data_IF_595257983937
#
_entry.id   IF_595257983937
#
_cell.length_a   1.000
_cell.length_b   1.000
_cell.length_c   1.000
_cell.angle_alpha   90.00
_cell.angle_beta   90.00
_cell.angle_gamma   90.00
#
_symmetry.space_group_name_H-M   'P 1'
#
loop_
_entity.id
_entity.type
_entity.pdbx_description
1 polymer ?
#
# COMPACT_ATOMS: atom_id res chain seq x y z
N UNK A 1 -53.34 27.94 -22.23
CA UNK A 1 -52.00 27.16 -21.32
C UNK A 1 -51.39 28.98 -20.69
N UNK A 2 -51.81 29.16 -19.10
CA UNK A 2 -50.65 30.26 -19.01
C UNK A 2 -49.64 30.24 -18.81
N UNK A 3 -49.03 31.78 -19.14
CA UNK A 3 -47.29 31.45 -18.80
C UNK A 3 -46.55 31.11 -17.75
N UNK A 4 -47.31 30.99 -16.58
CA UNK A 4 -46.80 29.70 -15.83
C UNK A 4 -46.37 28.71 -15.71
N UNK A 5 -47.57 28.22 -16.96
CA UNK A 5 -47.85 26.59 -16.85
C UNK A 5 -46.58 26.27 -18.03
N UNK A 6 -46.25 27.05 -19.27
CA UNK A 6 -45.23 26.97 -19.63
C UNK A 6 -43.63 27.14 -19.32
N UNK A 7 -43.73 28.37 -18.46
CA UNK A 7 -42.14 28.19 -17.63
C UNK A 7 -41.78 27.59 -16.23
N UNK A 8 -43.15 26.66 -15.98
CA UNK A 8 -43.00 25.75 -15.30
C UNK A 8 -42.22 24.20 -16.12
N UNK A 9 -42.91 24.53 -17.03
CA UNK A 9 -42.74 23.28 -17.90
C UNK A 9 -41.14 23.19 -18.70
N UNK A 10 -40.90 24.61 -18.45
CA UNK A 10 -39.31 24.63 -19.14
C UNK A 10 -38.38 24.46 -18.26
N UNK A 11 -38.58 25.09 -16.82
CA UNK A 11 -37.58 24.94 -15.91
C UNK A 11 -38.18 23.19 -15.66
N UNK A 12 -38.58 22.56 -15.93
CA UNK A 12 -38.73 20.67 -15.92
C UNK A 12 -37.57 20.43 -16.83
N UNK A 13 -37.71 20.82 -17.83
CA UNK A 13 -37.51 20.20 -18.99
C UNK A 13 -35.50 20.47 -19.12
N UNK A 14 -35.04 21.73 -18.75
CA UNK A 14 -33.68 22.27 -18.03
C UNK A 14 -33.64 21.24 -16.70
N UNK A 15 -34.40 20.96 -15.45
CA UNK A 15 -33.47 20.05 -14.74
C UNK A 15 -33.28 18.72 -15.54
N UNK A 16 -34.47 17.96 -16.05
CA UNK A 16 -34.44 16.99 -16.76
C UNK A 16 -32.99 16.61 -17.58
N UNK A 17 -32.27 17.77 -18.24
CA UNK A 17 -31.09 17.75 -19.12
C UNK A 17 -30.12 17.54 -18.45
N UNK A 18 -30.17 18.29 -17.34
CA UNK A 18 -29.00 18.51 -16.12
C UNK A 18 -28.97 16.91 -15.90
N UNK A 19 -30.45 16.16 -15.07
CA UNK A 19 -29.97 14.91 -14.73
C UNK A 19 -29.77 14.10 -16.05
N UNK A 20 -29.90 14.08 -17.01
CA UNK A 20 -29.04 12.63 -18.25
C UNK A 20 -28.44 13.20 -18.56
N UNK A 21 -27.44 14.41 -18.22
CA UNK A 21 -26.05 14.91 -18.62
C UNK A 21 -25.05 14.18 -17.28
N UNK A 22 -25.83 13.98 -15.88
CA UNK A 22 -25.12 13.27 -15.21
C UNK A 22 -24.72 12.32 -15.46
N UNK A 23 -26.42 11.42 -15.95
CA UNK A 23 -26.62 10.10 -16.14
C UNK A 23 -25.30 9.41 -16.76
N UNK A 24 -25.37 10.19 -18.17
CA UNK A 24 -24.73 10.53 -19.12
C UNK A 24 -23.10 9.74 -18.47
N UNK A 25 -22.78 10.97 -18.08
CA UNK A 25 -21.23 11.02 -17.73
C UNK A 25 -20.85 9.90 -16.52
N UNK A 26 -21.67 9.22 -15.53
CA UNK A 26 -21.70 8.19 -14.46
C UNK A 26 -21.61 6.46 -15.59
N UNK A 27 -22.66 6.94 -16.91
CA UNK A 27 -22.76 5.44 -17.55
C UNK A 27 -20.88 5.13 -18.33
N UNK A 28 -20.47 6.65 -18.57
CA UNK A 28 -19.25 6.54 -19.62
C UNK A 28 -18.05 6.33 -18.38
N UNK A 29 -18.03 6.85 -17.15
CA UNK A 29 -17.38 6.25 -16.49
C UNK A 29 -16.84 5.02 -15.53
N UNK A 30 -18.14 4.13 -15.97
CA UNK A 30 -18.50 2.86 -15.61
C UNK A 30 -18.28 2.10 -16.92
N UNK A 31 -18.26 2.36 -18.12
CA UNK A 31 -17.87 1.96 -19.00
C UNK A 31 -16.50 1.77 -19.14
N UNK A 32 -15.43 2.68 -18.93
CA UNK A 32 -14.26 3.05 -19.07
C UNK A 32 -13.71 2.01 -17.91
N UNK A 33 -13.95 1.83 -16.74
CA UNK A 33 -13.69 1.21 -15.72
C UNK A 33 -14.05 -0.30 -16.04
N UNK A 34 -14.91 -0.49 -17.08
CA UNK A 34 -15.31 -2.03 -17.29
C UNK A 34 -14.20 -2.04 -18.24
N UNK A 35 -13.70 -1.35 -19.52
CA UNK A 35 -12.97 -1.78 -20.34
C UNK A 35 -11.44 -1.91 -19.65
N UNK A 36 -11.50 -1.10 -18.56
CA UNK A 36 -9.71 -1.59 -17.81
C UNK A 36 -9.62 -2.48 -17.11
N UNK A 37 -11.05 -2.98 -16.90
CA UNK A 37 -11.01 -4.21 -16.07
C UNK A 37 -10.90 -5.62 -17.18
N UNK A 38 -11.67 -5.40 -17.89
CA UNK A 38 -11.58 -6.30 -18.92
C UNK A 38 -10.18 -6.48 -19.94
N UNK A 39 -9.46 -5.05 -19.94
CA UNK A 39 -7.99 -5.59 -20.29
C UNK A 39 -6.71 -6.24 -19.57
N UNK A 40 -7.42 -5.67 -18.06
CA UNK A 40 -6.54 -6.04 -17.04
C UNK A 40 -6.73 -7.83 -17.22
N UNK A 41 -8.37 -8.22 -16.85
CA UNK A 41 -8.06 -9.93 -16.78
C UNK A 41 -7.44 -10.24 -18.28
N UNK A 42 -7.77 -9.64 -19.29
CA UNK A 42 -7.32 -10.27 -20.48
C UNK A 42 -5.34 -10.40 -20.17
N UNK A 43 -5.17 -9.56 -19.80
CA UNK A 43 -4.04 -9.60 -19.77
C UNK A 43 -2.78 -10.01 -18.44
N UNK A 44 -3.89 -10.47 -17.90
CA UNK A 44 -3.53 -11.60 -16.75
C UNK A 44 -3.89 -13.07 -17.02
N UNK A 45 -5.25 -13.22 -18.11
CA UNK A 45 -5.06 -14.47 -19.06
C UNK A 45 -3.93 -14.90 -19.67
N UNK A 46 -2.89 -14.10 -20.37
CA UNK A 46 -1.88 -14.19 -20.99
C UNK A 46 -0.26 -14.13 -20.35
N UNK A 47 -0.40 -13.87 -18.75
CA UNK A 47 0.08 -14.38 -18.13
C UNK A 47 0.54 -16.14 -17.61
N UNK A 48 -0.04 -16.41 -18.63
CA UNK A 48 -0.41 -18.10 -17.83
C UNK A 48 -1.04 -19.28 -19.17
N UNK A 49 -0.06 -18.83 -20.49
CA UNK A 49 0.20 -20.19 -21.35
C UNK A 49 0.70 -21.20 -20.78
N UNK A 50 1.45 -20.94 -19.83
CA UNK A 50 3.10 -22.25 -19.76
C UNK A 50 2.25 -23.25 -18.60
N UNK A 51 1.52 -23.24 -18.53
CA UNK A 51 0.74 -23.93 -17.36
C UNK A 51 0.10 -25.07 -17.54
N UNK A 52 -0.57 -24.75 -19.13
CA UNK A 52 -1.23 -25.95 -19.92
C UNK A 52 -0.50 -26.97 -20.27
N UNK A 53 0.75 -26.40 -20.31
CA UNK A 53 1.84 -27.48 -20.80
C UNK A 53 2.76 -28.29 -19.76
N UNK A 54 3.06 -27.27 -18.85
CA UNK A 54 3.42 -28.00 -17.39
C UNK A 54 2.45 -28.99 -17.02
N UNK A 55 1.22 -29.02 -17.39
CA UNK A 55 0.08 -29.76 -16.69
C UNK A 55 0.10 -30.88 -17.40
N UNK A 56 -0.15 -30.68 -19.09
CA UNK A 56 0.12 -31.50 -20.07
C UNK A 56 1.49 -32.72 -20.00
N UNK A 57 2.15 -32.04 -19.41
CA UNK A 57 3.46 -33.01 -18.81
C UNK A 57 3.78 -33.92 -17.79
N UNK A 58 2.96 -33.39 -16.77
CA UNK A 58 3.06 -34.00 -15.35
C UNK A 58 1.65 -35.25 -15.76
N UNK A 59 0.72 -35.00 -16.29
CA UNK A 59 -0.51 -35.92 -17.12
C UNK A 59 0.32 -37.31 -17.56
N UNK A 60 1.77 -37.10 -18.64
CA UNK A 60 1.92 -38.44 -18.73
C UNK A 60 3.19 -38.90 -18.24
N UNK A 61 3.36 -38.37 -17.09
CA UNK A 61 4.41 -39.05 -15.86
C UNK A 61 3.90 -40.44 -14.83
N UNK A 62 2.67 -39.98 -14.42
CA UNK A 62 2.43 -40.33 -13.18
C UNK A 62 1.18 -41.57 -12.88
N UNK A 63 0.56 -41.53 -14.28
CA UNK A 63 -0.54 -42.46 -14.56
C UNK A 63 -1.47 -42.91 -12.88
N UNK A 64 -1.93 -41.81 -12.06
CA UNK A 64 -2.68 -42.42 -10.93
C UNK A 64 -2.87 -40.45 -10.75
N UNK A 65 -3.98 -40.04 -11.30
CA UNK A 65 -4.31 -39.30 -10.93
C UNK A 65 -5.93 -38.80 -11.12
N UNK A 66 -6.50 -38.94 -9.84
CA UNK A 66 -8.16 -38.94 -9.65
C UNK A 66 -7.95 -37.00 -9.18
N UNK A 67 -6.94 -36.70 -8.36
CA UNK A 67 -7.55 -35.35 -8.04
C UNK A 67 -6.76 -34.32 -9.14
N UNK A 68 -5.71 -34.90 -10.14
CA UNK A 68 -5.52 -33.50 -10.90
C UNK A 68 -6.69 -33.31 -12.19
N UNK A 69 -6.79 -34.25 -12.38
CA UNK A 69 -8.19 -34.60 -13.45
C UNK A 69 -9.73 -33.98 -12.85
N UNK A 70 -9.59 -33.70 -11.57
CA UNK A 70 -10.89 -33.18 -10.72
C UNK A 70 -10.41 -31.61 -11.05
N UNK A 71 -9.22 -31.31 -10.61
CA UNK A 71 -9.17 -29.90 -10.60
C UNK A 71 -9.11 -29.32 -12.25
N UNK A 72 -8.72 -29.88 -12.99
CA UNK A 72 -8.83 -29.68 -14.25
C UNK A 72 -9.84 -29.28 -15.17
N UNK A 73 -10.98 -30.01 -14.44
CA UNK A 73 -12.44 -30.36 -14.61
C UNK A 73 -13.07 -28.64 -13.81
N UNK A 74 -12.83 -27.62 -13.07
CA UNK A 74 -13.09 -26.99 -12.25
C UNK A 74 -12.29 -25.49 -13.02
N UNK A 75 -12.51 -25.08 -13.84
CA UNK A 75 -12.12 -23.29 -14.14
C UNK A 75 -12.15 -22.66 -13.03
N UNK A 76 -11.35 -22.55 -12.48
CA UNK A 76 -10.74 -21.18 -10.98
C UNK A 76 -10.43 -20.24 -12.54
N UNK A 77 -10.45 -19.19 -12.17
CA UNK A 77 -9.88 -17.62 -12.72
C UNK A 77 -9.00 -17.31 -11.70
N UNK A 78 -9.14 -17.03 -10.54
CA UNK A 78 -8.57 -17.24 -9.15
C UNK A 78 -8.74 -17.71 -8.15
N UNK A 79 -7.72 -17.50 -7.20
CA UNK A 79 -8.13 -17.92 -5.72
C UNK A 79 -9.31 -18.01 -4.81
N UNK A 80 -9.88 -16.71 -5.11
CA UNK A 80 -10.68 -16.30 -4.59
C UNK A 80 -12.23 -16.84 -5.76
N UNK A 81 -12.12 -17.03 -6.44
CA UNK A 81 -13.21 -17.93 -7.38
C UNK A 81 -12.92 -19.48 -6.61
N UNK A 82 -12.01 -19.89 -6.59
CA UNK A 82 -11.71 -21.42 -6.01
C UNK A 82 -12.04 -21.50 -4.54
N UNK A 83 -12.15 -20.36 -3.62
CA UNK A 83 -13.20 -20.27 -2.50
C UNK A 83 -14.56 -19.82 -2.67
N UNK A 84 -15.15 -19.22 -3.74
CA UNK A 84 -16.42 -19.07 -3.96
C UNK A 84 -17.07 -20.13 -3.88
N UNK A 85 -15.92 -20.95 -5.15
CA UNK A 85 -16.68 -22.07 -5.29
C UNK A 85 -17.03 -23.45 -4.08
N UNK A 86 -15.93 -23.21 -3.63
CA UNK A 86 -16.08 -24.46 -2.42
C UNK A 86 -16.48 -23.87 -1.09
N UNK A 87 -16.90 -22.80 -0.65
CA UNK A 87 -17.70 -21.91 0.30
C UNK A 87 -19.48 -22.17 0.09
N UNK A 88 -19.77 -22.16 -1.71
CA UNK A 88 -20.92 -23.45 -2.03
C UNK A 88 -20.89 -24.69 -2.02
N UNK A 89 -20.00 -25.35 -1.97
CA UNK A 89 -19.86 -26.45 -2.11
C UNK A 89 -19.78 -27.29 -3.40
N UNK A 90 -19.30 -26.49 -4.34
CA UNK A 90 -19.06 -26.98 -6.08
C UNK A 90 -17.78 -27.79 -5.97
N UNK A 91 -16.80 -27.25 -5.10
CA UNK A 91 -15.42 -28.02 -4.61
C UNK A 91 -15.24 -28.24 -3.45
N UNK A 92 -15.01 -29.25 -3.70
CA UNK A 92 -13.77 -29.86 -2.33
C UNK A 92 -13.20 -29.28 -1.41
N UNK A 93 -12.43 -28.69 -0.43
CA UNK A 93 -11.25 -28.36 0.16
C UNK A 93 -9.79 -28.80 -0.38
N UNK A 94 -9.84 -30.39 -0.71
CA UNK A 94 -8.74 -30.78 -1.24
C UNK A 94 -8.61 -30.28 -2.98
N UNK A 95 -9.54 -29.77 -3.88
CA UNK A 95 -9.76 -29.13 -4.75
C UNK A 95 -8.78 -28.35 -5.20
N UNK A 96 -9.35 -27.33 -4.29
CA UNK A 96 -8.52 -25.77 -3.56
C UNK A 96 -7.44 -25.80 -3.47
N UNK A 97 -7.12 -26.90 -2.51
CA UNK A 97 -5.53 -27.05 -1.81
C UNK A 97 -4.67 -27.20 -2.68
N UNK A 98 -4.95 -28.42 -3.80
CA UNK A 98 -4.65 -28.48 -4.83
C UNK A 98 -4.29 -27.15 -5.88
N UNK A 99 -5.11 -26.80 -6.27
CA UNK A 99 -5.37 -25.67 -7.18
C UNK A 99 -4.18 -24.09 -6.50
N UNK A 100 -4.41 -23.57 -5.17
CA UNK A 100 -3.57 -23.09 -4.65
C UNK A 100 -2.14 -23.21 -4.46
N UNK A 101 -2.09 -24.57 -4.26
CA UNK A 101 -0.44 -25.30 -4.49
C UNK A 101 0.05 -25.24 -5.62
N UNK A 102 -0.57 -25.00 -6.67
CA UNK A 102 -0.18 -25.15 -7.83
C UNK A 102 0.43 -23.54 -8.14
N UNK A 103 -1.00 -22.38 -7.86
CA UNK A 103 -0.58 -21.16 -7.56
C UNK A 103 1.05 -20.39 -7.00
N UNK A 104 1.86 -21.30 -6.99
CA UNK A 104 3.27 -20.79 -6.72
C UNK A 104 4.37 -19.76 -7.71
N UNK A 105 3.31 -18.84 -7.55
CA UNK A 105 3.18 -17.38 -7.55
C UNK A 105 4.71 -17.15 -6.38
N UNK A 106 5.58 -17.11 -6.73
CA UNK A 106 6.61 -16.25 -5.45
C UNK A 106 6.38 -14.90 -5.25
N UNK A 107 6.13 -14.35 -4.05
CA UNK A 107 6.44 -12.90 -4.11
C UNK A 107 5.08 -12.58 -3.36
N UNK A 108 4.43 -11.76 -4.45
CA UNK A 108 3.17 -11.00 -3.98
C UNK A 108 1.71 -11.41 -3.74
N UNK A 109 0.76 -11.29 -3.08
CA UNK A 109 -0.43 -11.30 -3.69
C UNK A 109 -1.28 -10.25 -3.61
N UNK A 110 -1.72 -9.84 -4.55
CA UNK A 110 -2.54 -8.84 -5.09
C UNK A 110 -4.10 -8.60 -4.41
N UNK A 111 -4.38 -7.99 -3.23
CA UNK A 111 -5.66 -7.47 -3.10
C UNK A 111 -6.48 -6.49 -3.45
N UNK A 112 -7.30 -6.81 -3.95
CA UNK A 112 -8.44 -5.90 -5.15
C UNK A 112 -9.70 -5.79 -4.91
N UNK A 113 -10.24 -4.46 -4.65
CA UNK A 113 -11.86 -4.57 -3.77
C UNK A 113 -12.65 -5.50 -4.56
N UNK A 114 -12.47 -6.04 -5.89
CA UNK A 114 -13.39 -6.76 -6.38
C UNK A 114 -13.12 -7.85 -6.04
N UNK A 115 -11.49 -8.16 -5.35
CA UNK A 115 -11.51 -9.89 -4.70
C UNK A 115 -12.07 -9.88 -2.95
N UNK A 116 -12.34 -8.27 -2.94
CA UNK A 116 -12.86 -8.53 -1.17
C UNK A 116 -13.78 -8.89 -1.27
N UNK A 117 -14.76 -7.68 -2.20
CA UNK A 117 -16.48 -8.08 -2.35
C UNK A 117 -16.15 -9.98 -2.75
N UNK A 118 -15.82 -9.93 -3.60
CA UNK A 118 -16.28 -11.31 -3.67
C UNK A 118 -16.01 -12.53 -2.89
N UNK A 119 -15.23 -12.46 -2.52
CA UNK A 119 -15.40 -13.34 -1.25
C UNK A 119 -16.18 -13.24 0.07
N UNK A 120 -16.87 -12.08 0.28
CA UNK A 120 -17.48 -11.16 1.18
C UNK A 120 -19.06 -11.76 0.51
N UNK A 121 -19.54 -11.99 -0.11
CA UNK A 121 -20.53 -12.59 -0.80
C UNK A 121 -20.97 -14.42 -0.16
N UNK A 122 -20.12 -14.70 0.15
CA UNK A 122 -20.21 -16.05 0.42
C UNK A 122 -19.55 -16.00 1.64
N UNK A 123 -18.97 -15.22 2.41
CA UNK A 123 -18.27 -15.70 4.02
C UNK A 123 -17.54 -14.33 4.73
N UNK A 124 -16.87 -14.13 5.46
CA UNK A 124 -15.77 -12.95 5.41
C UNK A 124 -14.47 -13.31 4.93
N UNK A 125 -13.88 -11.89 4.61
CA UNK A 125 -12.66 -11.93 4.38
C UNK A 125 -11.73 -12.47 5.46
N UNK A 126 -11.22 -12.32 6.82
CA UNK A 126 -11.12 -13.19 7.92
C UNK A 126 -10.71 -14.57 7.89
N UNK A 127 -12.14 -15.25 6.70
CA UNK A 127 -12.38 -16.97 6.33
C UNK A 127 -11.30 -17.14 5.71
N UNK A 128 -11.57 -16.35 4.53
CA UNK A 128 -10.86 -16.39 3.30
C UNK A 128 -9.49 -16.25 3.61
N UNK A 129 -9.22 -15.28 4.03
CA UNK A 129 -7.45 -15.33 4.80
C UNK A 129 -6.77 -16.77 5.34
N UNK A 130 -7.63 -17.39 6.40
CA UNK A 130 -7.64 -18.54 7.50
C UNK A 130 -7.24 -19.90 6.47
N UNK A 131 -8.26 -19.45 5.06
CA UNK A 131 -8.19 -21.13 4.17
C UNK A 131 -7.34 -20.59 3.04
N UNK A 132 -7.31 -19.55 2.06
CA UNK A 132 -6.69 -19.23 1.26
C UNK A 132 -5.08 -19.43 1.33
N UNK A 133 -5.08 -17.87 2.34
CA UNK A 133 -3.37 -17.69 2.31
C UNK A 133 -2.60 -18.75 2.88
N UNK A 134 -2.71 -19.43 3.79
CA UNK A 134 -1.67 -20.78 4.10
C UNK A 134 -1.55 -21.71 3.12
N UNK A 135 -2.21 -21.75 2.32
CA UNK A 135 -2.23 -22.52 1.10
C UNK A 135 -1.22 -21.80 -0.34
N UNK A 136 -0.96 -20.88 0.03
CA UNK A 136 -0.10 -19.71 -1.30
C UNK A 136 1.61 -19.88 -0.47
N UNK A 137 2.03 -20.86 -0.49
CA UNK A 137 3.23 -20.86 -0.02
C UNK A 137 4.40 -20.35 -0.21
N UNK A 138 4.31 -19.65 -1.35
CA UNK A 138 5.62 -19.02 -2.35
C UNK A 138 5.34 -17.26 -1.62
N UNK A 139 4.25 -16.84 -1.17
CA UNK A 139 3.57 -15.73 -1.24
C UNK A 139 3.86 -15.30 0.25
N UNK A 140 4.76 -14.45 0.21
CA UNK A 140 5.69 -14.21 1.29
C UNK A 140 5.07 -12.00 1.41
N UNK A 141 4.46 -11.83 0.80
CA UNK A 141 4.27 -9.61 0.51
C UNK A 141 2.72 -10.24 0.25
N UNK A 142 2.27 -9.31 0.86
CA UNK A 142 0.73 -8.96 0.48
C UNK A 142 0.79 -7.25 0.25
N UNK A 143 -0.35 -7.47 -0.69
CA UNK A 143 -0.15 -5.63 -1.65
C UNK A 143 -1.56 -4.77 -1.99
N UNK A 144 -2.16 -3.93 -1.07
CA UNK A 144 -3.04 -3.16 -1.47
C UNK A 144 -2.89 -1.71 -1.85
N UNK A 145 -3.70 -1.56 -3.65
CA UNK A 145 -3.41 -0.59 -3.94
C UNK A 145 -3.55 1.19 -3.23
N UNK A 146 -4.72 1.33 -2.91
CA UNK A 146 -5.15 2.26 -2.12
C UNK A 146 -6.05 1.78 -0.91
N UNK A 147 -5.49 2.38 0.41
CA UNK A 147 -6.63 2.18 1.46
C UNK A 147 -8.23 2.57 1.82
N UNK A 148 -8.16 3.82 0.75
CA UNK A 148 -9.68 4.07 0.55
C UNK A 148 -10.44 3.00 0.06
N UNK A 149 -10.15 2.49 -0.83
CA UNK A 149 -10.71 1.52 -1.98
C UNK A 149 -11.12 0.24 -1.13
N UNK A 150 -10.60 -0.24 0.46
CA UNK A 150 -10.79 -1.39 1.04
C UNK A 150 -11.32 -0.87 2.08
N UNK A 151 -11.67 0.24 2.70
CA UNK A 151 -12.31 0.45 3.81
C UNK A 151 -13.89 0.99 3.28
N UNK A 152 -14.90 1.34 4.68
CA UNK A 152 -15.95 2.00 4.41
C UNK A 152 -15.78 3.43 4.07
N UNK A 153 -16.82 4.01 3.24
CA UNK A 153 -16.72 5.33 3.26
C UNK A 153 -17.18 6.08 4.44
N UNK A 154 -18.02 5.71 5.21
CA UNK A 154 -18.48 6.00 6.53
C UNK A 154 -17.25 5.64 7.45
N UNK A 155 -16.82 5.11 7.55
CA UNK A 155 -15.66 3.94 8.33
C UNK A 155 -14.49 3.63 8.13
N UNK A 156 -13.19 4.67 7.88
CA UNK A 156 -12.26 4.37 7.43
C UNK A 156 -11.38 3.43 8.07
N UNK A 157 -12.26 2.89 9.56
CA UNK A 157 -11.18 1.63 10.61
C UNK A 157 -11.88 0.68 10.25
N UNK A 158 -12.72 0.24 9.47
CA UNK A 158 -13.62 -0.89 9.07
C UNK A 158 -13.79 -1.27 7.78
N UNK A 159 -13.25 -2.49 7.51
CA UNK A 159 -12.95 -3.26 6.25
C UNK A 159 -14.28 -3.71 5.31
N UNK A 160 -13.98 -3.46 4.50
CA UNK A 160 -14.68 -4.41 3.36
C UNK A 160 -15.26 -5.92 3.70
N UNK A 161 -16.07 -6.48 3.78
CA UNK A 161 -16.49 -7.26 4.67
C UNK A 161 -16.46 -7.74 5.93
N UNK A 162 -16.31 -5.97 6.86
CA UNK A 162 -16.34 -6.22 8.28
C UNK A 162 -15.13 -6.59 8.86
N UNK A 163 -14.90 -6.17 10.53
CA UNK A 163 -13.70 -6.48 11.09
C UNK A 163 -12.89 -4.67 11.32
N UNK A 164 -12.00 -4.65 12.23
CA UNK A 164 -11.19 -3.74 11.92
C UNK A 164 -10.14 -3.52 10.73
N UNK A 165 -9.80 -2.89 10.47
CA UNK A 165 -8.24 -2.44 9.23
C UNK A 165 -6.96 -3.03 10.34
N UNK A 166 -7.18 -2.75 11.62
CA UNK A 166 -6.19 -3.76 12.59
C UNK A 166 -6.50 -5.00 12.90
N UNK A 167 -7.58 -5.51 13.06
CA UNK A 167 -7.27 -7.16 13.35
C UNK A 167 -6.84 -7.86 11.79
N UNK A 168 -7.46 -7.23 10.65
CA UNK A 168 -7.23 -7.69 9.58
C UNK A 168 -5.93 -7.74 8.56
N UNK A 169 -4.79 -6.36 9.33
CA UNK A 169 -3.87 -6.25 8.87
C UNK A 169 -2.52 -7.24 9.68
N UNK A 170 -3.41 -7.55 10.97
CA UNK A 170 -2.60 -8.08 11.74
C UNK A 170 -2.71 -9.55 11.28
N UNK A 171 -4.29 -10.19 10.90
CA UNK A 171 -3.96 -11.41 10.89
C UNK A 171 -3.33 -11.38 9.41
N UNK A 172 -3.59 -10.69 8.66
CA UNK A 172 -2.66 -11.30 7.08
C UNK A 172 -1.33 -11.37 7.15
N UNK A 173 -0.37 -9.96 8.59
CA UNK A 173 0.84 -10.64 8.41
C UNK A 173 1.45 -11.68 9.14
N UNK A 174 0.13 -11.55 10.47
CA UNK A 174 0.55 -13.47 11.21
C UNK A 174 0.32 -14.35 9.98
N UNK A 175 -0.40 -15.05 8.78
CA UNK A 175 -0.46 -15.77 7.89
C UNK A 175 0.35 -15.83 7.24
N UNK A 176 1.09 -14.70 6.28
CA UNK A 176 2.03 -14.64 6.10
C UNK A 176 3.45 -15.21 6.26
N UNK A 177 4.20 -15.60 5.18
CA UNK A 177 5.57 -16.64 5.75
C UNK A 177 6.68 -15.87 5.60
N UNK A 178 7.93 -15.72 6.21
CA UNK A 178 9.01 -15.04 6.34
C UNK A 178 9.45 -14.92 5.08
N UNK A 179 10.29 -14.00 4.57
CA UNK A 179 10.04 -12.75 4.86
C UNK A 179 9.01 -12.01 4.65
N UNK A 180 8.09 -11.39 5.54
CA UNK A 180 7.08 -10.88 5.74
C UNK A 180 6.59 -9.43 5.48
N UNK A 181 5.86 -9.23 4.16
CA UNK A 181 6.12 -7.85 3.45
C UNK A 181 4.31 -7.23 3.33
N UNK A 182 4.52 -5.94 3.52
CA UNK A 182 2.49 -5.05 3.05
C UNK A 182 2.97 -4.47 2.90
N UNK A 183 2.77 -4.25 1.12
CA UNK A 183 3.15 -3.22 0.05
C UNK A 183 1.70 -2.46 0.13
N UNK A 184 2.06 -0.88 -0.25
CA UNK A 184 0.79 -0.37 -0.05
C UNK A 184 -0.15 0.05 1.13
N UNK A 185 -2.01 -0.05 0.84
CA UNK A 185 -2.61 0.46 1.66
C UNK A 185 -2.51 2.28 2.53
N UNK A 186 -1.19 2.04 3.12
CA UNK A 186 -0.49 3.62 3.47
C UNK A 186 0.29 4.06 2.33
N UNK A 187 0.16 5.38 1.70
CA UNK A 187 1.28 5.98 0.63
C UNK A 187 2.06 6.11 0.85
N UNK A 188 2.52 6.38 2.55
CA UNK A 188 3.96 7.53 2.75
C UNK A 188 3.99 6.43 4.23
N UNK A 189 5.49 6.79 4.47
CA UNK A 189 5.80 6.27 6.37
C UNK A 189 4.94 7.45 7.20
N UNK A 190 4.74 8.45 6.95
CA UNK A 190 4.16 9.41 7.82
C UNK A 190 2.68 8.63 8.12
N UNK A 191 1.68 8.35 7.19
CA UNK A 191 0.81 7.90 7.08
C UNK A 191 0.48 6.65 7.95
N UNK A 192 1.39 5.63 7.40
CA UNK A 192 2.15 4.43 8.37
C UNK A 192 2.08 4.98 9.65
N UNK A 193 2.71 5.58 10.01
CA UNK A 193 3.20 5.82 11.46
C UNK A 193 1.78 6.25 12.51
N UNK A 194 1.51 7.46 11.71
CA UNK A 194 0.18 7.84 12.45
C UNK A 194 -1.22 7.06 12.71
N UNK A 195 -1.45 5.89 11.85
CA UNK A 195 -1.98 4.69 11.56
C UNK A 195 -1.57 3.98 13.38
N UNK A 196 0.21 3.80 12.88
CA UNK A 196 0.59 3.08 14.37
C UNK A 196 0.15 3.60 15.57
N UNK A 197 0.80 4.84 15.75
CA UNK A 197 -0.02 6.15 17.03
C UNK A 197 -1.15 6.07 17.39
N UNK A 198 -2.08 6.14 16.51
CA UNK A 198 -3.95 5.61 16.30
C UNK A 198 -4.42 4.88 16.88
N UNK A 199 -3.23 3.67 17.02
CA UNK A 199 -3.69 2.12 17.40
C UNK A 199 -4.21 1.33 16.34
N UNK A 200 -4.34 2.10 15.17
CA UNK A 200 -5.01 1.86 13.71
C UNK A 200 -4.29 0.09 13.39
N UNK A 201 -3.20 0.30 13.66
CA UNK A 201 -2.11 -1.06 13.25
C UNK A 201 -1.32 -1.32 13.96
N UNK A 202 -0.86 -2.55 14.15
CA UNK A 202 0.40 -3.11 15.09
C UNK A 202 1.24 -3.01 14.80
N UNK A 203 2.77 -3.23 16.06
CA UNK A 203 4.01 -2.68 15.66
C UNK A 203 4.68 -4.40 14.71
N UNK A 204 3.99 -5.23 14.32
CA UNK A 204 4.42 -6.36 13.77
C UNK A 204 3.63 -5.77 12.38
N UNK A 205 2.51 -5.24 11.76
CA UNK A 205 2.49 -4.46 10.66
C UNK A 205 3.00 -3.23 10.10
N UNK A 206 3.43 -2.47 11.40
CA UNK A 206 4.04 -1.50 10.77
C UNK A 206 5.77 -1.90 10.79
N UNK A 207 6.42 -3.05 10.86
CA UNK A 207 6.98 -3.65 10.75
C UNK A 207 7.51 -4.39 9.25
N UNK A 208 6.46 -5.17 8.98
CA UNK A 208 6.48 -5.71 7.70
C UNK A 208 6.02 -4.89 6.12
N UNK A 209 5.11 -3.56 7.17
CA UNK A 209 5.17 -2.49 5.85
C UNK A 209 7.06 -1.50 5.76
N UNK A 210 7.14 -1.84 6.61
CA UNK A 210 8.89 -0.99 6.79
C UNK A 210 9.90 -1.96 5.93
N UNK A 211 9.59 -2.75 5.93
CA UNK A 211 9.84 -3.93 5.09
C UNK A 211 10.37 -4.18 3.80
N UNK A 212 8.86 -4.13 3.48
CA UNK A 212 8.50 -3.57 1.97
C UNK A 212 9.07 -2.53 1.27
N UNK A 213 9.94 -1.08 2.13
CA UNK A 213 10.37 0.12 1.71
C UNK A 213 11.56 -0.50 1.64
N UNK A 214 12.27 -0.33 0.54
CA UNK A 214 13.61 -0.30 0.27
C UNK A 214 14.24 0.91 0.06
N UNK A 215 13.72 2.25 0.21
CA UNK A 215 13.85 3.45 0.35
C UNK A 215 15.22 3.67 1.33
N UNK A 216 16.26 4.30 0.88
CA UNK A 216 17.56 4.45 1.73
C UNK A 216 17.16 6.19 2.29
N UNK A 217 16.20 6.51 1.92
CA UNK A 217 15.67 8.18 2.37
C UNK A 217 14.37 8.02 3.25
N UNK A 218 14.30 8.98 4.47
CA UNK A 218 13.11 9.34 5.03
C UNK A 218 12.77 11.01 5.31
N UNK A 219 11.35 10.90 5.11
CA UNK A 219 11.03 12.27 4.98
C UNK A 219 11.05 12.23 6.61
N UNK A 220 11.15 13.02 7.51
CA UNK A 220 11.07 13.25 8.65
C UNK A 220 10.21 14.49 8.94
N UNK A 221 8.79 14.97 9.83
CA UNK A 221 8.40 15.68 9.95
C UNK A 221 7.43 16.35 8.55
N UNK A 222 6.79 15.55 7.98
CA UNK A 222 6.11 16.12 7.10
C UNK A 222 4.83 16.90 8.20
N UNK A 223 4.28 17.55 7.16
CA UNK A 223 3.24 18.74 7.97
C UNK A 223 1.93 17.40 8.32
N UNK A 224 1.66 16.45 7.87
CA UNK A 224 0.86 15.68 8.84
C UNK A 224 1.23 15.46 10.03
N UNK A 225 2.60 15.05 10.44
CA UNK A 225 3.14 14.81 11.44
C UNK A 225 3.21 15.85 12.42
N UNK A 226 3.89 17.14 11.93
CA UNK A 226 3.33 18.41 12.58
C UNK A 226 2.22 18.40 13.08
N UNK A 227 0.80 18.59 12.32
CA UNK A 227 -0.33 18.51 12.83
C UNK A 227 -0.77 17.70 13.99
N UNK A 228 -0.15 16.16 13.90
CA UNK A 228 -0.41 15.52 14.79
C UNK A 228 0.36 15.58 16.08
N UNK A 229 1.19 16.77 16.38
CA UNK A 229 2.18 16.75 17.43
C UNK A 229 3.30 15.78 17.66
N UNK A 230 3.74 15.01 16.90
CA UNK A 230 4.76 13.97 16.43
C UNK A 230 5.97 15.03 16.60
N UNK A 231 6.92 14.71 17.85
CA UNK A 231 8.24 15.44 18.15
C UNK A 231 8.98 14.33 16.34
N UNK A 232 9.70 14.81 16.02
CA UNK A 232 10.98 14.01 14.91
C UNK A 232 11.97 13.61 15.74
N UNK A 233 11.94 13.01 16.71
CA UNK A 233 12.48 12.57 17.86
C UNK A 233 12.09 11.39 18.03
N UNK A 234 11.07 11.33 18.77
CA UNK A 234 10.22 10.21 18.65
C UNK A 234 9.46 9.48 17.18
N UNK A 235 9.36 10.27 16.29
CA UNK A 235 9.26 9.22 14.81
C UNK A 235 10.22 8.65 14.39
N UNK A 236 11.80 9.19 14.67
CA UNK A 236 12.77 8.48 13.89
C UNK A 236 13.20 7.46 14.54
N UNK A 237 12.75 7.71 16.03
CA UNK A 237 12.99 6.16 17.47
C UNK A 237 12.17 5.16 17.10
N UNK A 238 11.14 5.10 16.61
CA UNK A 238 10.50 3.93 16.19
C UNK A 238 10.17 3.96 14.56
N UNK A 239 10.40 4.32 13.74
CA UNK A 239 10.53 4.18 12.35
C UNK A 239 11.71 3.56 11.95
N UNK A 240 13.04 3.72 12.30
CA UNK A 240 14.41 3.75 12.05
C UNK A 240 14.84 2.10 12.34
N UNK A 241 14.44 1.83 13.34
CA UNK A 241 14.49 0.39 13.91
C UNK A 241 13.84 -0.73 13.04
N UNK A 242 12.88 -0.15 11.92
CA UNK A 242 12.19 -0.91 11.29
C UNK A 242 12.53 -0.75 9.92
N UNK A 243 13.95 0.60 10.04
CA UNK A 243 13.95 1.04 7.94
C UNK A 243 15.69 1.21 8.13
N UNK A 244 16.32 -0.58 8.18
CA UNK A 244 17.69 -0.57 8.41
C UNK A 244 18.44 0.05 7.45
N UNK A 245 18.15 0.13 6.15
CA UNK A 245 18.37 0.54 4.90
C UNK A 245 18.64 2.05 4.57
N UNK A 246 18.09 2.85 5.74
CA UNK A 246 17.81 4.40 5.58
C UNK A 246 18.93 4.85 6.05
N UNK A 247 20.02 5.73 5.21
CA UNK A 247 21.01 6.62 5.52
C UNK A 247 21.04 8.05 5.35
N UNK A 248 19.92 8.20 4.76
CA UNK A 248 18.86 9.72 4.30
C UNK A 248 18.23 10.19 5.44
N UNK A 249 17.84 11.84 5.42
CA UNK A 249 16.71 11.83 6.29
C UNK A 249 16.63 13.23 5.42
N UNK A 250 15.14 13.68 4.60
CA UNK A 250 15.27 14.89 4.49
C UNK A 250 14.19 15.48 5.74
N UNK A 251 14.40 16.53 6.25
CA UNK A 251 13.73 17.37 7.17
C UNK A 251 12.53 18.24 6.68
N UNK A 252 11.25 18.52 7.13
CA UNK A 252 10.38 19.18 6.58
C UNK A 252 10.67 20.44 6.73
N UNK A 253 10.09 21.61 5.91
CA UNK A 253 10.31 22.83 5.96
C UNK A 253 9.94 23.32 7.19
N UNK A 254 8.79 23.40 8.02
CA UNK A 254 8.15 23.77 9.16
C UNK A 254 8.68 23.27 10.38
N UNK A 255 10.24 22.59 10.42
CA UNK A 255 10.96 21.96 11.38
C UNK A 255 11.51 23.19 11.99
N UNK A 256 11.51 23.57 13.36
CA UNK A 256 12.45 24.84 13.85
C UNK A 256 13.81 24.38 14.53
N UNK A 257 13.98 22.87 14.82
CA UNK A 257 14.84 22.35 15.57
C UNK A 257 15.48 21.00 14.72
N UNK A 258 16.43 20.84 14.59
CA UNK A 258 17.15 19.34 14.16
C UNK A 258 17.48 18.80 15.85
N UNK A 259 16.92 18.07 15.73
CA UNK A 259 16.86 16.91 16.67
C UNK A 259 18.15 15.81 16.62
N UNK A 260 18.54 15.07 17.87
CA UNK A 260 19.34 14.13 17.71
C UNK A 260 19.19 13.12 16.81
N UNK A 261 19.93 12.40 15.99
CA UNK A 261 19.73 11.32 14.62
C UNK A 261 20.49 10.65 15.00
N UNK A 262 20.22 9.44 14.92
CA UNK A 262 21.19 7.92 14.92
C UNK A 262 22.38 8.00 14.22
N UNK A 263 22.99 7.22 14.38
CA UNK A 263 24.45 7.27 14.02
C UNK A 263 24.56 6.48 12.33
N UNK A 264 23.46 5.96 12.18
CA UNK A 264 23.24 5.33 10.71
C UNK A 264 23.07 6.31 9.85
N UNK A 265 22.46 7.33 10.13
CA UNK A 265 22.38 8.70 9.27
C UNK A 265 23.76 9.11 8.74
N UNK A 266 23.85 9.07 7.30
CA UNK A 266 24.67 9.78 6.84
C UNK A 266 25.00 11.06 5.79
N UNK A 267 23.70 11.38 5.66
CA UNK A 267 22.95 12.06 5.05
C UNK A 267 21.79 12.37 5.47
N UNK A 268 22.16 14.53 5.54
CA UNK A 268 20.48 15.00 5.90
C UNK A 268 20.28 16.45 4.71
N UNK A 269 19.11 16.21 4.45
CA UNK A 269 18.98 17.17 3.56
C UNK A 269 18.04 18.05 4.61
N UNK A 270 18.44 19.39 4.41
CA UNK A 270 17.84 20.31 5.03
C UNK A 270 17.34 21.67 3.91
N UNK A 271 17.30 21.24 2.64
CA UNK A 271 16.67 22.44 1.70
C UNK A 271 14.96 22.78 1.90
N UNK A 272 14.78 23.99 1.65
CA UNK A 272 13.71 24.44 2.12
C UNK A 272 13.47 24.70 3.92
N UNK A 273 14.06 24.60 4.96
CA UNK A 273 13.56 24.79 5.97
C UNK A 273 14.60 26.39 6.66
N UNK A 274 13.59 27.02 6.09
CA UNK A 274 13.55 28.15 6.67
C UNK A 274 13.61 28.69 8.09
N UNK A 275 12.62 27.92 8.69
CA UNK A 275 12.03 27.61 10.14
C UNK A 275 13.52 27.34 11.26
N UNK A 276 14.35 26.55 10.77
CA UNK A 276 15.50 26.13 11.33
C UNK A 276 16.31 27.31 12.02
N UNK A 277 16.59 27.93 13.15
CA UNK A 277 17.66 28.91 13.80
C UNK A 277 18.92 28.38 14.07
N UNK A 278 19.12 26.89 14.49
CA UNK A 278 20.36 26.56 15.20
C UNK A 278 20.58 24.96 14.39
N UNK A 279 21.72 25.33 13.06
CA UNK A 279 22.25 23.61 12.72
C UNK A 279 22.98 23.38 13.35
N UNK A 280 23.44 24.01 14.35
CA UNK A 280 24.82 22.90 15.39
C UNK A 280 24.63 21.93 15.75
N UNK A 281 23.26 21.32 15.67
CA UNK A 281 23.48 19.65 15.86
C UNK A 281 24.06 18.91 14.68
N UNK A 282 24.03 19.65 13.42
CA UNK A 282 24.70 18.62 12.35
C UNK A 282 26.29 18.57 12.79
N UNK A 283 27.02 19.38 13.00
CA UNK A 283 28.12 19.52 13.38
C UNK A 283 28.48 18.06 14.75
N UNK A 284 27.76 17.31 15.42
CA UNK A 284 27.89 17.04 16.77
C UNK A 284 27.63 15.42 16.05
N UNK A 285 26.99 15.29 14.71
CA UNK A 285 26.52 14.34 14.13
C UNK A 285 28.24 13.66 13.52
N UNK A 286 28.84 12.33 14.25
CA UNK A 286 30.02 11.81 14.12
C UNK A 286 30.11 10.82 12.50
N UNK A 287 28.87 10.52 12.14
CA UNK A 287 29.03 9.58 10.60
C UNK A 287 28.71 10.56 9.21
N UNK A 288 27.91 11.89 10.02
CA UNK A 288 27.47 12.84 8.87
C UNK A 288 28.61 13.15 7.81
N UNK A 289 28.16 12.68 6.39
CA UNK A 289 29.51 12.48 5.54
C UNK A 289 28.66 14.18 4.12
N UNK A 290 27.20 13.81 4.15
CA UNK A 290 26.82 15.23 3.47
C UNK A 290 25.43 15.55 3.81
N UNK A 291 25.34 16.82 3.54
CA UNK A 291 24.29 18.06 3.74
C UNK A 291 24.12 18.84 2.54
N UNK A 292 22.73 18.19 2.42
CA UNK A 292 21.82 19.33 1.22
C UNK A 292 21.62 20.30 2.03
N UNK A 293 21.31 21.45 1.20
CA UNK A 293 20.33 22.90 1.44
C UNK A 293 20.45 23.96 -0.02
N UNK A 294 19.65 24.09 0.52
CA UNK A 294 19.14 25.17 -1.02
C UNK A 294 19.24 26.82 -0.68
N UNK A 295 18.23 27.42 -1.55
CA UNK A 295 18.35 29.47 -1.48
C UNK A 295 17.10 29.46 -0.28
N UNK A 296 15.86 28.57 -0.47
CA UNK A 296 15.29 28.47 1.00
C UNK A 296 15.49 28.26 2.18
N UNK A 297 17.06 27.81 2.21
CA UNK A 297 17.26 27.41 3.81
C UNK A 297 17.68 28.35 4.61
N UNK A 298 17.47 28.25 5.44
CA UNK A 298 17.71 29.55 6.58
C UNK A 298 18.65 30.22 6.15
N UNK A 299 19.43 31.33 6.06
CA UNK A 299 20.72 32.10 5.72
C UNK A 299 22.04 31.70 6.74
N UNK A 300 21.15 31.32 8.30
CA UNK A 300 21.94 31.22 9.28
C UNK A 300 22.91 29.67 8.90
N UNK A 301 22.30 28.57 8.37
CA UNK A 301 22.90 27.63 7.72
C UNK A 301 24.58 27.74 6.99
N UNK A 302 24.84 28.98 6.83
CA UNK A 302 25.66 29.77 6.07
C UNK A 302 26.98 29.75 7.32
N UNK A 303 26.48 30.11 8.11
CA UNK A 303 27.43 29.92 9.45
C UNK A 303 28.17 28.95 9.80
N UNK A 304 27.68 27.86 9.21
CA UNK A 304 28.66 26.42 9.93
C UNK A 304 29.02 25.75 8.84
N UNK A 305 28.65 26.00 7.36
CA UNK A 305 29.34 25.11 6.63
C UNK A 305 30.75 24.99 6.38
N UNK A 306 31.71 26.17 6.79
CA UNK A 306 33.22 25.67 6.81
C UNK A 306 33.36 24.90 7.78
N UNK A 307 33.06 25.04 8.85
CA UNK A 307 32.34 23.77 10.15
C UNK A 307 32.82 22.71 9.39
N UNK A 308 31.21 22.41 8.53
CA UNK A 308 31.11 20.93 8.02
C UNK A 308 32.19 20.61 7.43
N UNK A 309 32.79 21.41 6.31
CA UNK A 309 33.76 21.02 5.44
C UNK A 309 34.76 20.27 6.18
N UNK A 310 35.37 21.54 6.95
CA UNK A 310 36.88 21.20 7.84
C UNK A 310 36.37 19.53 8.52
N UNK A 311 35.17 19.26 8.43
CA UNK A 311 35.02 17.67 9.35
C UNK A 311 34.91 16.67 8.99
N UNK A 312 35.40 17.32 7.10
CA UNK A 312 34.89 16.03 5.98
C UNK A 312 33.39 15.86 5.14
N UNK A 313 32.75 16.82 5.68
CA UNK A 313 31.34 16.89 5.62
C UNK A 313 31.44 17.67 3.80
N UNK A 314 30.40 16.97 3.25
CA UNK A 314 30.84 17.22 1.68
C UNK A 314 29.31 18.11 2.00
N UNK A 315 29.17 19.71 1.81
CA UNK A 315 27.92 20.69 1.29
C UNK A 315 27.61 21.26 -0.01
N UNK A 316 26.27 20.14 -0.41
CA UNK A 316 26.07 20.78 -1.74
C UNK A 316 24.93 21.36 -1.68
N UNK A 317 24.91 22.43 -2.16
CA UNK A 317 23.80 23.46 -2.89
C UNK A 317 23.12 22.97 -3.85
N UNK A 318 21.68 22.37 -3.35
CA UNK A 318 20.67 21.81 -4.54
C UNK A 318 19.45 22.98 -5.14
N UNK A 319 19.57 22.83 -6.31
CA UNK A 319 19.61 23.71 -7.53
C UNK A 319 17.87 24.02 -7.81
N UNK A 320 17.12 23.46 -7.20
CA UNK A 320 15.40 23.47 -6.81
C UNK A 320 14.87 25.05 -6.27
#
# INVERSE_FOLDING_TARGET
MSDAVLAALLDRCIALEVEYKQLRQQIAEESKARVKLERYLVERSCLWPERTSAYAAAKSANGTAVLPDLAAAYDFCSAEDGYVQYKRGTVPLSVLQFYCAGCDIKGEYYFTKEALLTVTAVGTCEEYFKTVLPLLRGITSAKFDDYEEYTLPEDRRTMIGGGSVREFLAKVVFLLPEPKDIKGFYKSHDSCYLAFKADHISSEVLKAWCHGEGGEWLCVCPPSLLRARVSFEVYCMVMLPYLPSVTSITVGQEVTRIAKLPITITTVDVSGCDAIEDFTPLLKMHRLSKVYYSGSTNPRFEDIIDRLKKKGVTVVKDRW
#
